data_IF_635271353076
#
_entry.id   IF_635271353076
#
_cell.length_a   1.000
_cell.length_b   1.000
_cell.length_c   1.000
_cell.angle_alpha   90.00
_cell.angle_beta   90.00
_cell.angle_gamma   90.00
#
_symmetry.space_group_name_H-M   'P 1'
#
loop_
_entity.id
_entity.type
_entity.pdbx_description
1 polymer ?
#
# COMPACT_ATOMS: atom_id res chain seq x y z
N UNK A 1 -2.69 -0.26 3.84
CA UNK A 1 -3.83 -1.45 3.56
C UNK A 1 -4.63 -1.10 2.73
N UNK A 2 -4.95 -2.21 2.28
CA UNK A 2 -5.77 -2.84 0.80
C UNK A 2 -7.11 -3.32 1.35
N UNK A 3 -7.97 -2.29 1.28
CA UNK A 3 -9.78 -2.58 1.02
C UNK A 3 -10.01 -2.17 0.01
N UNK A 4 -10.90 -3.05 -1.26
CA UNK A 4 -12.28 -2.87 -1.88
C UNK A 4 -12.33 -4.54 -2.30
N UNK A 5 -12.56 -4.98 -2.13
CA UNK A 5 -12.90 -6.35 -2.50
C UNK A 5 -13.82 -6.14 -3.43
N UNK A 6 -13.00 -6.50 -4.84
CA UNK A 6 -13.98 -6.42 -6.14
C UNK A 6 -13.49 -8.23 -6.16
N UNK A 7 -14.00 -9.03 -6.30
CA UNK A 7 -14.33 -10.60 -6.65
C UNK A 7 -13.60 -10.51 -8.39
N UNK A 8 -12.36 -11.04 -8.13
CA UNK A 8 -11.87 -11.42 -10.21
C UNK A 8 -13.20 -12.44 -10.49
N UNK A 9 -13.86 -11.72 -11.13
CA UNK A 9 -14.83 -12.48 -12.13
C UNK A 9 -14.76 -12.55 -13.49
N UNK A 10 -14.85 -11.09 -13.56
CA UNK A 10 -14.92 -11.13 -15.71
C UNK A 10 -13.91 -9.94 -15.36
N UNK A 11 -12.88 -9.79 -16.85
CA UNK A 11 -12.64 -9.07 -17.95
C UNK A 11 -12.92 -7.90 -17.88
N UNK A 12 -10.95 -7.54 -18.13
CA UNK A 12 -10.49 -6.19 -17.47
C UNK A 12 -11.53 -4.64 -18.12
N UNK A 13 -12.55 -4.80 -19.09
CA UNK A 13 -13.36 -3.36 -19.40
C UNK A 13 -14.18 -3.09 -17.97
N UNK A 14 -14.57 -3.71 -17.27
CA UNK A 14 -15.51 -3.62 -16.65
C UNK A 14 -15.09 -2.71 -15.01
N UNK A 15 -13.48 -3.19 -14.56
CA UNK A 15 -12.90 -2.80 -13.83
C UNK A 15 -12.42 -0.63 -14.06
N UNK A 16 -12.66 -0.99 -15.20
CA UNK A 16 -12.12 0.61 -16.02
C UNK A 16 -13.55 1.47 -15.86
N UNK A 17 -14.46 1.15 -16.22
CA UNK A 17 -15.64 1.79 -15.83
C UNK A 17 -16.58 2.04 -14.86
N UNK A 18 -16.06 1.08 -14.02
CA UNK A 18 -15.87 1.30 -12.41
C UNK A 18 -15.41 2.85 -11.85
N UNK A 19 -13.82 2.38 -12.08
CA UNK A 19 -13.05 3.04 -12.36
C UNK A 19 -13.77 4.85 -12.28
N UNK A 20 -13.58 5.10 -13.40
CA UNK A 20 -14.60 5.91 -14.06
C UNK A 20 -15.60 6.58 -13.61
N UNK A 21 -16.53 5.74 -13.14
CA UNK A 21 -18.11 5.94 -12.14
C UNK A 21 -17.10 6.47 -11.20
N UNK A 22 -16.97 5.89 -10.23
CA UNK A 22 -16.10 6.27 -8.96
C UNK A 22 -15.25 7.55 -9.32
N UNK A 23 -14.42 7.86 -9.67
CA UNK A 23 -13.82 9.12 -10.27
C UNK A 23 -14.34 10.15 -9.87
N UNK A 24 -15.61 10.23 -11.16
CA UNK A 24 -16.66 11.13 -11.50
C UNK A 24 -17.56 11.85 -9.86
N UNK A 25 -17.74 10.30 -9.52
CA UNK A 25 -18.81 10.65 -8.08
C UNK A 25 -17.67 11.35 -7.25
N UNK A 26 -16.39 10.89 -6.91
CA UNK A 26 -15.72 11.34 -6.34
C UNK A 26 -15.46 13.20 -6.28
N UNK A 27 -15.37 13.96 -7.93
CA UNK A 27 -15.33 14.91 -8.56
C UNK A 27 -17.01 15.74 -8.17
N UNK A 28 -18.09 15.15 -8.10
CA UNK A 28 -19.06 15.76 -7.68
C UNK A 28 -19.51 15.80 -6.55
N UNK A 29 -19.18 14.71 -5.46
CA UNK A 29 -19.47 14.68 -3.95
C UNK A 29 -18.19 15.40 -3.63
N UNK A 30 -17.79 16.03 -4.07
CA UNK A 30 -16.03 16.49 -3.59
C UNK A 30 -15.41 15.42 -2.02
N UNK A 31 -15.82 14.24 -2.58
CA UNK A 31 -14.96 13.33 -1.84
C UNK A 31 -13.48 12.80 -2.09
N UNK A 32 -13.22 12.36 -1.61
CA UNK A 32 -11.94 11.45 -1.44
C UNK A 32 -12.02 9.84 -1.84
N UNK A 33 -12.02 8.92 -2.77
CA UNK A 33 -12.60 7.88 -2.87
C UNK A 33 -10.57 6.77 -2.85
N UNK A 34 -10.45 5.94 -1.83
CA UNK A 34 -9.91 4.94 -2.28
C UNK A 34 -9.66 3.61 -2.66
N UNK A 35 -9.04 3.64 -4.11
CA UNK A 35 -9.18 2.59 -4.44
C UNK A 35 -8.10 1.44 -4.44
N UNK A 36 -8.51 0.35 -4.28
CA UNK A 36 -7.53 -0.61 -3.39
C UNK A 36 -7.43 -1.82 -4.63
N UNK A 37 -6.14 -2.16 -5.72
CA UNK A 37 -5.80 -2.83 -6.61
C UNK A 37 -4.33 -3.47 -6.20
N UNK A 38 -4.94 -5.36 -6.34
CA UNK A 38 -3.81 -5.97 -6.39
C UNK A 38 -2.45 -6.10 -7.58
N UNK A 39 -1.71 -5.70 -7.15
CA UNK A 39 -0.64 -5.84 -8.02
C UNK A 39 -0.12 -6.98 -8.53
N UNK A 40 -0.15 -7.18 -10.24
CA UNK A 40 0.27 -8.39 -10.27
C UNK A 40 1.59 -9.49 -9.89
N UNK A 41 1.65 -10.88 -9.94
CA UNK A 41 2.33 -11.27 -9.55
C UNK A 41 4.11 -11.46 -9.52
N UNK A 42 4.54 -10.66 -9.46
CA UNK A 42 5.93 -10.55 -10.06
C UNK A 42 7.03 -11.72 -10.19
N UNK A 43 8.03 -11.68 -10.92
CA UNK A 43 8.69 -12.66 -10.75
C UNK A 43 9.69 -13.80 -9.15
N UNK A 44 9.67 -12.56 -8.49
CA UNK A 44 9.91 -12.13 -7.24
C UNK A 44 9.56 -11.67 -6.21
N UNK A 45 8.80 -12.39 -5.05
CA UNK A 45 8.08 -11.30 -4.15
C UNK A 45 8.90 -10.01 -3.58
N UNK A 46 10.68 -10.99 -3.72
CA UNK A 46 11.99 -9.60 -2.68
C UNK A 46 11.91 -8.41 -3.21
N UNK A 47 11.43 -8.38 -4.93
CA UNK A 47 11.47 -6.90 -5.37
C UNK A 47 10.42 -5.93 -4.99
N UNK A 48 11.20 -4.69 -4.92
CA UNK A 48 9.97 -3.68 -4.20
C UNK A 48 9.17 -3.00 -5.66
N UNK A 49 7.54 -2.91 -5.40
CA UNK A 49 7.03 -2.94 -6.56
C UNK A 49 7.11 -1.55 -7.03
N UNK A 50 6.95 -1.02 -8.80
CA UNK A 50 7.39 -0.12 -9.31
C UNK A 50 5.93 0.60 -10.22
N UNK A 51 6.11 1.91 -10.00
CA UNK A 51 4.84 2.02 -10.79
C UNK A 51 4.52 1.21 -12.44
N UNK A 52 5.93 0.34 -12.60
CA UNK A 52 5.30 -0.30 -14.21
C UNK A 52 4.45 -1.90 -13.79
N UNK A 53 4.89 -2.00 -12.37
CA UNK A 53 3.88 -3.23 -12.08
C UNK A 53 1.96 -3.47 -11.58
N UNK A 54 1.69 -1.76 -12.48
CA UNK A 54 0.67 -1.91 -11.94
C UNK A 54 0.07 -2.12 -13.43
N UNK A 55 1.36 -2.85 -14.57
CA UNK A 55 0.88 -3.17 -16.12
C UNK A 55 -0.61 -4.02 -16.23
N UNK A 56 -1.23 -3.64 -16.96
CA UNK A 56 -2.83 -4.76 -16.74
C UNK A 56 -4.32 -3.71 -16.25
N UNK A 57 -3.42 -2.67 -15.42
CA UNK A 57 -4.59 -1.41 -15.01
C UNK A 57 -4.35 -0.15 -15.47
N UNK A 58 -3.32 -0.25 -16.62
CA UNK A 58 -2.49 1.29 -16.88
C UNK A 58 -4.01 2.02 -17.44
N UNK A 59 -4.69 2.15 -17.42
CA UNK A 59 -5.79 3.16 -17.39
C UNK A 59 -6.42 3.63 -15.74
N UNK A 60 -6.05 2.39 -15.02
CA UNK A 60 -6.29 3.36 -13.38
C UNK A 60 -5.06 3.69 -13.15
N UNK A 61 -3.71 3.34 -13.38
CA UNK A 61 -2.67 4.30 -13.28
C UNK A 61 -2.62 5.73 -14.06
N UNK A 62 -3.35 5.85 -14.85
CA UNK A 62 -3.56 7.26 -15.85
C UNK A 62 -4.44 8.25 -15.36
N UNK A 63 -5.50 7.33 -14.89
CA UNK A 63 -6.55 8.46 -14.37
C UNK A 63 -6.79 8.79 -12.81
N UNK A 64 -5.81 7.86 -12.08
CA UNK A 64 -5.55 8.00 -11.03
C UNK A 64 -5.10 9.17 -10.40
N UNK A 65 -5.28 10.55 -9.43
CA UNK A 65 -4.95 11.54 -8.92
C UNK A 65 -3.22 11.46 -8.16
N UNK A 66 -3.75 10.44 -7.00
CA UNK A 66 -2.85 9.77 -6.18
C UNK A 66 -2.97 8.34 -6.46
N UNK A 67 -1.51 7.60 -5.99
CA UNK A 67 -0.83 6.28 -6.43
C UNK A 67 0.24 5.90 -5.39
N UNK A 68 -1.04 5.30 -4.16
CA UNK A 68 0.28 4.64 -3.03
C UNK A 68 0.63 3.44 -3.22
N UNK A 69 1.62 2.73 -2.84
CA UNK A 69 2.69 1.51 -2.82
C UNK A 69 2.56 0.96 -1.77
N UNK A 70 2.08 0.04 -1.32
CA UNK A 70 2.43 -0.56 0.10
C UNK A 70 3.36 -2.14 -0.09
N UNK A 71 4.52 -1.92 0.92
CA UNK A 71 5.26 -3.26 0.10
C UNK A 71 6.07 -3.75 1.42
N UNK A 72 5.75 -5.17 2.12
CA UNK A 72 6.22 -5.48 3.25
C UNK A 72 7.75 -6.03 2.75
N UNK A 73 8.55 -6.28 3.48
CA UNK A 73 9.84 -6.29 3.39
C UNK A 73 9.73 -7.76 4.47
N UNK A 74 9.68 -9.10 3.60
CA UNK A 74 9.16 -10.52 3.38
C UNK A 74 10.71 -11.28 3.91
N UNK A 75 11.93 -10.38 3.97
CA UNK A 75 12.96 -10.81 3.93
C UNK A 75 13.75 -10.50 4.86
N UNK A 76 13.63 -9.16 5.20
CA UNK A 76 13.66 -8.67 7.18
C UNK A 76 12.43 -9.52 7.82
N UNK A 77 11.49 -10.10 7.64
CA UNK A 77 10.58 -10.56 8.93
C UNK A 77 11.03 -12.02 8.85
N UNK A 78 11.32 -12.58 7.95
CA UNK A 78 12.08 -13.87 8.02
C UNK A 78 13.67 -14.51 8.94
N UNK A 79 14.25 -13.01 8.47
CA UNK A 79 15.44 -12.54 9.21
C UNK A 79 15.48 -12.60 10.88
N UNK A 80 14.50 -11.51 11.03
CA UNK A 80 14.07 -11.89 12.40
C UNK A 80 13.14 -12.77 13.35
N UNK A 81 12.67 -13.71 12.52
CA UNK A 81 12.12 -15.02 12.64
C UNK A 81 13.27 -15.93 13.07
N UNK A 82 14.34 -15.85 12.58
CA UNK A 82 15.56 -17.00 12.62
C UNK A 82 15.76 -16.60 13.63
N UNK A 83 16.33 -17.61 14.89
CA UNK A 83 17.07 -17.61 15.93
C UNK A 83 18.74 -17.83 15.88
N UNK A 84 18.83 -17.99 14.97
CA UNK A 84 20.52 -18.19 14.42
C UNK A 84 20.80 -17.04 13.53
N UNK A 85 20.09 -15.87 13.22
CA UNK A 85 20.48 -15.16 11.92
C UNK A 85 21.84 -14.75 12.38
N UNK A 86 22.55 -14.00 11.73
CA UNK A 86 23.96 -13.90 11.56
C UNK A 86 23.45 -12.09 11.24
N UNK A 87 24.66 -11.07 12.13
CA UNK A 87 24.05 -9.52 12.63
C UNK A 87 24.06 -9.62 10.99
N UNK A 88 23.11 -8.88 10.41
CA UNK A 88 23.43 -8.00 8.64
C UNK A 88 22.58 -6.75 8.94
N UNK A 89 23.72 -5.96 8.85
CA UNK A 89 23.43 -4.53 9.28
C UNK A 89 22.47 -4.17 8.16
N UNK A 90 22.27 -4.18 6.86
CA UNK A 90 21.03 -3.75 6.19
C UNK A 90 20.01 -4.46 6.14
N UNK A 91 19.95 -5.34 6.44
CA UNK A 91 18.44 -6.11 6.95
C UNK A 91 17.82 -5.17 8.71
N UNK A 92 18.95 -5.13 9.43
CA UNK A 92 18.88 -4.16 10.56
C UNK A 92 18.00 -2.63 10.30
N UNK A 93 18.62 -2.29 9.80
CA UNK A 93 18.47 -0.93 9.36
C UNK A 93 17.75 -0.33 8.25
N UNK A 94 16.98 -1.41 7.32
CA UNK A 94 15.76 -1.30 6.53
C UNK A 94 14.22 -1.50 7.43
N UNK A 95 13.50 -0.86 6.80
CA UNK A 95 11.77 -0.50 7.26
C UNK A 95 11.41 -1.85 6.81
N UNK A 96 10.10 -2.53 7.81
CA UNK A 96 10.05 -3.77 7.53
C UNK A 96 8.70 -3.78 6.45
N UNK A 97 8.06 -2.48 6.79
CA UNK A 97 7.28 -2.28 5.23
C UNK A 97 7.27 -0.99 4.71
N UNK A 98 6.94 -0.54 3.52
CA UNK A 98 7.38 0.82 3.14
C UNK A 98 6.10 1.49 2.40
N UNK A 99 5.80 2.49 2.29
CA UNK A 99 4.61 3.43 1.84
C UNK A 99 5.64 4.41 0.87
N UNK A 100 5.52 4.23 -0.46
CA UNK A 100 5.35 4.73 -1.46
C UNK A 100 4.87 5.79 -2.31
N UNK A 101 4.91 6.75 -2.33
CA UNK A 101 3.69 7.92 -2.94
C UNK A 101 4.51 7.74 -4.67
N UNK A 102 3.90 7.07 -5.53
CA UNK A 102 5.11 7.22 -6.56
C UNK A 102 3.55 7.87 -8.23
N UNK A 103 3.15 8.43 -7.39
CA UNK A 103 2.42 9.69 -8.58
C UNK A 103 1.21 10.54 -7.62
N UNK A 104 1.61 11.80 -7.70
CA UNK A 104 0.21 12.44 -6.70
C UNK A 104 0.49 14.06 -7.75
N UNK A 105 -0.73 14.16 -8.65
CA UNK A 105 -1.47 15.08 -9.30
C UNK A 105 -1.10 16.55 -8.51
N UNK A 106 -1.29 16.51 -7.85
CA UNK A 106 -1.67 17.85 -7.17
C UNK A 106 -0.38 18.36 -6.40
N UNK A 107 0.55 17.64 -5.43
CA UNK A 107 1.47 18.34 -4.77
C UNK A 107 2.66 17.95 -5.89
N UNK A 108 2.40 17.11 -6.62
CA UNK A 108 4.00 16.08 -7.60
C UNK A 108 5.26 16.09 -6.72
N UNK A 109 4.91 15.42 -5.22
CA UNK A 109 5.65 14.77 -4.33
C UNK A 109 5.95 13.67 -4.55
N UNK A 110 6.86 12.74 -4.84
CA UNK A 110 7.15 11.48 -4.65
C UNK A 110 7.75 11.01 -3.47
N UNK A 111 7.70 10.29 -2.44
CA UNK A 111 7.81 9.97 -1.30
C UNK A 111 8.06 8.62 -1.02
N UNK A 112 8.90 7.93 -0.32
CA UNK A 112 8.93 6.81 0.92
C UNK A 112 8.80 6.90 2.02
N UNK A 113 7.85 6.39 3.14
CA UNK A 113 7.88 6.43 4.01
C UNK A 113 8.14 4.92 4.64
N UNK A 114 9.11 4.92 5.55
CA UNK A 114 9.52 3.73 6.44
C UNK A 114 7.91 3.27 7.34
N UNK A 115 7.36 2.04 7.44
CA UNK A 115 6.32 1.57 8.27
C UNK A 115 6.85 0.77 9.20
N UNK A 116 6.36 0.80 10.39
CA UNK A 116 6.75 -0.08 11.40
C UNK A 116 5.19 -1.11 11.57
N UNK A 117 5.55 -2.03 11.51
CA UNK A 117 4.29 -2.98 11.54
C UNK A 117 4.11 -3.87 12.75
N UNK A 118 3.14 -2.98 14.03
CA UNK A 118 2.53 -3.91 15.11
C UNK A 118 1.67 -4.76 14.85
N UNK A 119 1.95 -5.98 15.06
CA UNK A 119 1.70 -7.69 14.80
C UNK A 119 0.16 -7.29 15.74
N UNK A 120 0.45 -7.01 17.03
CA UNK A 120 -0.79 -7.28 17.93
C UNK A 120 -2.04 -6.13 18.04
N UNK A 121 -1.54 -5.09 17.12
CA UNK A 121 -2.89 -4.11 16.94
C UNK A 121 -2.96 -4.39 15.47
N UNK A 122 -2.63 -5.33 14.39
CA UNK A 122 -2.38 -4.73 13.25
C UNK A 122 -2.66 -3.96 12.34
N UNK A 123 -1.50 -2.64 13.35
CA UNK A 123 -1.73 -1.14 12.65
C UNK A 123 0.45 -0.84 12.18
N UNK A 124 0.02 -0.13 11.13
CA UNK A 124 1.27 0.22 10.58
C UNK A 124 1.47 1.93 11.82
N UNK A 125 2.85 1.94 12.51
CA UNK A 125 3.35 2.77 13.17
C UNK A 125 4.57 3.88 12.44
N UNK A 126 4.37 4.95 12.72
CA UNK A 126 5.54 5.79 11.78
C UNK A 126 6.94 5.40 12.36
N UNK A 127 7.38 5.57 13.63
CA UNK A 127 8.68 5.00 14.49
C UNK A 127 8.57 3.79 14.80
N UNK A 128 9.81 3.34 14.64
CA UNK A 128 9.83 1.82 15.98
C UNK A 128 9.34 1.93 17.26
N UNK A 129 9.30 2.77 17.90
CA UNK A 129 8.65 2.86 19.50
C UNK A 129 7.35 4.33 19.43
N UNK A 130 6.58 3.89 18.27
CA UNK A 130 5.64 4.74 18.28
C UNK A 130 4.66 2.99 18.77
N UNK A 131 3.75 4.05 19.29
CA UNK A 131 2.33 3.08 20.05
C UNK A 131 1.47 3.20 19.12
N UNK A 132 0.64 1.69 18.83
CA UNK A 132 -0.50 2.29 18.00
C UNK A 132 -1.49 2.86 18.63
N UNK A 133 -2.59 3.47 17.69
CA UNK A 133 -3.32 4.28 18.09
C UNK A 133 -4.90 3.60 18.33
N UNK A 134 -5.19 3.77 19.83
CA UNK A 134 -6.40 3.04 20.28
C UNK A 134 -7.82 3.01 19.29
N UNK A 135 -7.87 2.30 18.62
CA UNK A 135 -9.55 2.24 17.80
C UNK A 135 -10.58 2.07 18.48
N UNK A 136 -10.66 1.74 19.99
CA UNK A 136 -11.67 1.23 20.96
C UNK A 136 -12.19 2.80 21.43
N UNK A 137 -11.07 3.41 21.94
CA UNK A 137 -11.20 5.22 22.85
C UNK A 137 -12.71 6.13 21.69
N UNK A 138 -12.79 5.61 20.13
CA UNK A 138 -13.45 5.66 19.49
C UNK A 138 -15.62 5.45 19.63
N UNK A 139 -15.17 4.40 20.47
CA UNK A 139 -16.64 3.80 20.40
C UNK A 139 -17.56 4.21 22.01
N UNK A 140 -17.03 5.55 22.94
CA UNK A 140 -17.58 6.40 23.63
C UNK A 140 -17.91 7.75 23.39
N UNK A 141 -18.91 8.41 22.67
CA UNK A 141 -19.18 9.19 22.68
C UNK A 141 -20.45 9.54 21.89
#
# INVERSE_FOLDING_TARGET
MLVLLCEPTHKTPLVFINFLRAKRIADLAQVHIHLVHHVRKGETEDNKPNKFDLKGSGAIADLADQIFMVWRNKKREAYFQDPHRKPDQDLETQAGATLAIVKNRRVGIEKTYALWFDRASRQFCPTSDARPFDLTMGALA
#
